data_IF_891867962923
#
_entry.id   IF_891867962923
#
_cell.length_a   1.000
_cell.length_b   1.000
_cell.length_c   1.000
_cell.angle_alpha   90.00
_cell.angle_beta   90.00
_cell.angle_gamma   90.00
#
_symmetry.space_group_name_H-M   'P 1'
#
loop_
_entity.id
_entity.type
_entity.pdbx_description
1 polymer ?
#
# COMPACT_ATOMS: atom_id res chain seq x y z
N UNK A 1 16.85 -13.10 11.30
CA UNK A 1 17.39 -13.10 10.03
C UNK A 1 17.75 -11.66 10.06
N UNK A 2 18.86 -11.34 9.90
CA UNK A 2 19.25 -9.80 9.42
C UNK A 2 19.03 -9.84 8.00
N UNK A 3 18.10 -8.93 7.65
CA UNK A 3 17.51 -8.38 5.90
C UNK A 3 18.97 -8.08 5.55
N UNK A 4 19.37 -7.85 4.36
CA UNK A 4 20.31 -7.54 3.51
C UNK A 4 19.96 -6.15 3.58
N UNK A 5 20.58 -5.00 3.85
CA UNK A 5 20.47 -4.15 3.57
C UNK A 5 20.22 -3.57 2.07
N UNK A 6 19.41 -2.82 1.74
CA UNK A 6 18.93 -2.78 0.09
C UNK A 6 19.57 -1.43 -0.17
N UNK A 7 20.78 -1.74 -1.14
CA UNK A 7 21.67 -1.14 -1.67
C UNK A 7 20.91 -0.29 -2.92
N UNK A 8 20.33 0.88 -3.05
CA UNK A 8 19.82 1.96 -3.83
C UNK A 8 20.95 2.34 -4.65
N UNK A 9 20.36 2.66 -5.94
CA UNK A 9 21.21 3.37 -6.71
C UNK A 9 20.56 4.52 -7.72
N UNK A 10 21.34 5.54 -8.00
CA UNK A 10 20.63 6.24 -8.73
C UNK A 10 19.91 6.17 -9.93
N UNK A 11 18.55 6.69 -10.36
CA UNK A 11 17.61 6.47 -11.14
C UNK A 11 16.69 4.94 -10.35
N UNK A 12 16.85 4.75 -9.06
CA UNK A 12 16.07 3.87 -8.98
C UNK A 12 14.67 4.11 -8.85
N UNK A 13 13.50 3.46 -8.93
CA UNK A 13 12.12 4.14 -8.43
C UNK A 13 12.03 4.06 -6.91
N UNK A 14 11.61 4.45 -6.17
CA UNK A 14 11.36 4.13 -4.93
C UNK A 14 10.13 4.88 -4.29
N UNK A 15 9.80 4.64 -3.17
CA UNK A 15 8.63 4.60 -2.09
C UNK A 15 9.22 5.37 -0.98
N UNK A 16 8.77 6.40 -0.33
CA UNK A 16 8.75 7.32 0.52
C UNK A 16 8.19 7.57 1.36
N UNK A 17 8.15 7.84 2.89
CA UNK A 17 6.72 8.29 3.50
C UNK A 17 6.13 9.67 3.14
N UNK A 18 6.90 10.43 1.87
CA UNK A 18 6.26 11.87 1.28
C UNK A 18 6.14 10.98 -0.09
N UNK A 19 6.08 10.01 -0.51
CA UNK A 19 5.39 9.85 -1.95
C UNK A 19 6.44 8.63 -2.69
N UNK A 20 5.85 8.51 -3.45
CA UNK A 20 7.04 7.71 -4.88
C UNK A 20 8.17 8.75 -5.67
N UNK A 21 8.97 8.13 -5.95
CA UNK A 21 9.95 9.45 -6.67
C UNK A 21 11.16 8.53 -7.20
N UNK A 22 12.07 8.82 -7.81
CA UNK A 22 13.62 8.73 -8.08
C UNK A 22 14.67 9.60 -7.46
N UNK A 23 15.69 8.15 -7.08
CA UNK A 23 16.65 8.62 -6.59
C UNK A 23 18.28 9.30 -7.42
N UNK A 24 17.61 10.79 -7.13
CA UNK A 24 18.64 11.58 -7.45
C UNK A 24 20.39 11.25 -7.30
N UNK A 25 20.20 11.20 -5.62
CA UNK A 25 21.68 10.97 -4.73
C UNK A 25 21.95 10.26 -3.89
N UNK A 26 23.05 9.52 -3.83
CA UNK A 26 22.95 8.62 -2.05
C UNK A 26 24.35 8.88 -2.19
N UNK A 27 24.44 9.31 -0.19
CA UNK A 27 25.34 9.53 -0.21
C UNK A 27 25.40 10.38 1.22
N UNK A 28 26.53 10.59 2.26
CA UNK A 28 26.51 11.56 3.48
C UNK A 28 25.65 12.95 2.89
N UNK A 29 24.99 13.69 3.60
CA UNK A 29 25.25 15.07 3.88
C UNK A 29 25.00 16.24 4.71
N UNK A 30 25.91 16.67 4.53
CA UNK A 30 26.79 18.26 5.52
C UNK A 30 25.24 18.26 6.53
N UNK A 31 24.01 18.15 5.97
CA UNK A 31 22.27 19.00 6.90
C UNK A 31 22.52 17.73 7.63
N UNK A 32 23.11 16.32 8.37
CA UNK A 32 23.43 15.51 8.74
C UNK A 32 24.15 16.16 10.24
N UNK A 33 23.50 15.34 11.22
CA UNK A 33 24.38 15.39 12.41
C UNK A 33 25.45 13.96 12.32
N UNK A 34 25.26 13.05 11.69
CA UNK A 34 26.16 12.06 11.94
C UNK A 34 26.22 11.47 10.51
N UNK A 35 27.28 12.39 10.06
CA UNK A 35 27.90 11.99 8.63
C UNK A 35 28.17 10.38 8.79
N UNK A 36 28.21 9.23 9.70
CA UNK A 36 28.18 7.92 8.81
C UNK A 36 26.99 7.34 8.39
N UNK A 37 25.65 8.20 8.53
CA UNK A 37 24.19 7.68 7.45
C UNK A 37 24.34 7.99 6.11
N UNK A 38 24.03 7.07 5.19
CA UNK A 38 23.70 7.44 3.90
C UNK A 38 22.45 7.83 3.78
N UNK A 39 21.90 8.86 2.78
CA UNK A 39 20.84 9.57 2.35
C UNK A 39 20.66 9.39 1.27
N UNK A 40 19.64 9.04 0.50
CA UNK A 40 19.17 8.89 -0.63
C UNK A 40 18.25 10.09 -0.90
N UNK A 41 18.79 11.16 -2.04
CA UNK A 41 18.37 12.14 -2.41
C UNK A 41 17.24 12.33 -3.28
N UNK A 42 15.43 12.54 -2.94
CA UNK A 42 14.45 11.65 -3.86
C UNK A 42 14.36 13.59 -4.67
N UNK A 43 14.06 13.37 -6.13
CA UNK A 43 12.77 13.90 -6.58
C UNK A 43 11.63 12.97 -7.10
N UNK A 44 10.82 13.68 -5.75
CA UNK A 44 9.48 13.31 -5.82
C UNK A 44 8.68 13.47 -7.00
N UNK A 45 7.53 12.50 -7.23
CA UNK A 45 6.54 12.53 -8.52
C UNK A 45 5.40 14.26 -8.24
N UNK A 46 5.54 14.37 -6.89
CA UNK A 46 4.67 15.23 -6.48
C UNK A 46 5.43 16.63 -5.45
N UNK A 47 4.41 17.45 -5.43
CA UNK A 47 5.54 18.55 -4.42
C UNK A 47 4.92 18.41 -2.71
N UNK A 48 5.57 17.17 -2.69
CA UNK A 48 5.62 17.37 -1.32
C UNK A 48 7.19 16.89 -0.56
N UNK A 49 7.67 17.56 -1.07
CA UNK A 49 9.29 17.33 -0.45
C UNK A 49 9.45 18.67 0.14
N UNK A 50 11.00 18.73 0.56
CA UNK A 50 11.42 20.11 1.49
C UNK A 50 12.22 21.12 0.61
N UNK A 51 12.76 20.45 -0.16
CA UNK A 51 13.56 21.44 -1.04
C UNK A 51 13.99 21.06 -2.86
N UNK A 52 14.53 21.74 -3.29
CA UNK A 52 15.29 21.68 -5.14
C UNK A 52 16.29 20.75 -5.30
N UNK A 53 16.68 19.99 -4.65
CA UNK A 53 17.89 19.15 -4.65
C UNK A 53 19.36 19.61 -3.74
N UNK A 54 19.44 21.14 -3.29
CA UNK A 54 19.83 21.74 -2.15
C UNK A 54 19.47 21.76 -0.97
N UNK A 55 20.23 21.50 -0.23
CA UNK A 55 20.20 21.59 1.83
C UNK A 55 21.54 22.35 1.92
N UNK A 56 21.41 23.24 3.31
CA UNK A 56 22.75 24.15 3.98
C UNK A 56 23.27 24.66 2.36
N UNK A 57 22.73 25.09 1.51
CA UNK A 57 23.67 25.80 0.56
C UNK A 57 24.70 25.35 -0.36
N UNK A 58 24.50 24.11 -0.25
CA UNK A 58 25.02 22.88 -1.39
C UNK A 58 23.98 22.40 -2.01
N UNK A 59 24.35 22.02 -3.30
CA UNK A 59 23.40 22.17 -4.35
C UNK A 59 24.05 20.04 -4.22
N UNK A 60 23.03 18.98 -4.07
CA UNK A 60 23.59 17.63 -4.49
C UNK A 60 22.40 16.92 -5.83
N UNK A 61 21.67 17.66 -5.96
CA UNK A 61 20.83 17.35 -7.28
C UNK A 61 19.75 18.62 -7.77
N UNK A 62 19.31 18.51 -8.66
CA UNK A 62 18.48 19.45 -9.73
C UNK A 62 17.41 18.75 -9.88
N UNK A 63 16.13 19.80 -9.29
CA UNK A 63 14.60 19.22 -9.18
C UNK A 63 13.83 20.77 -8.94
N UNK A 64 12.46 20.75 -9.30
CA UNK A 64 11.50 21.91 -9.00
C UNK A 64 11.58 22.11 -7.37
N UNK A 65 11.30 23.13 -7.00
CA UNK A 65 10.92 23.71 -5.64
C UNK A 65 9.68 22.85 -5.21
N UNK A 66 10.10 21.89 -3.55
CA UNK A 66 9.06 21.43 -2.60
C UNK A 66 9.28 20.06 -3.59
N UNK A 67 9.78 19.50 -4.62
CA UNK A 67 10.06 18.42 -5.02
C UNK A 67 10.64 17.26 -4.68
N UNK A 68 12.11 18.08 -4.42
CA UNK A 68 13.36 17.47 -3.13
C UNK A 68 13.25 16.98 -1.88
N UNK A 69 14.03 15.89 -2.05
CA UNK A 69 13.95 15.65 -0.49
C UNK A 69 14.87 14.53 0.31
N UNK A 70 15.82 14.34 0.95
CA UNK A 70 16.72 13.41 1.83
C UNK A 70 16.27 12.64 3.04
N UNK A 71 16.18 11.72 2.31
CA UNK A 71 15.78 10.33 3.48
C UNK A 71 16.71 9.33 3.87
N UNK A 72 16.52 9.01 4.95
CA UNK A 72 17.79 7.72 4.90
C UNK A 72 17.41 6.66 4.25
N UNK A 73 18.48 6.17 3.95
CA UNK A 73 18.07 5.03 2.70
C UNK A 73 17.51 3.43 3.21
N UNK A 74 17.30 3.75 4.82
CA UNK A 74 16.52 2.47 5.25
C UNK A 74 15.45 3.06 5.33
N UNK A 75 14.59 3.96 5.37
CA UNK A 75 13.44 4.24 5.30
C UNK A 75 12.76 4.10 4.11
N UNK A 76 13.21 3.56 3.25
CA UNK A 76 12.79 4.14 1.56
C UNK A 76 12.58 1.96 1.55
N UNK A 77 11.46 2.28 0.21
CA UNK A 77 10.44 1.40 -0.18
C UNK A 77 10.77 0.63 -1.60
N UNK A 78 11.37 -0.21 -2.41
CA UNK A 78 11.72 -0.77 -3.51
C UNK A 78 10.07 -0.84 -4.05
N UNK A 79 10.19 -0.10 -5.36
CA UNK A 79 8.83 -0.23 -6.52
C UNK A 79 9.26 -1.51 -7.71
N UNK A 80 8.55 -1.84 -7.43
CA UNK A 80 8.77 -2.98 -8.94
C UNK A 80 8.97 -1.97 -10.19
N UNK A 81 10.24 -2.28 -11.23
CA UNK A 81 11.13 -2.34 -11.57
C UNK A 81 9.74 -1.99 -13.22
N UNK A 82 8.82 -2.26 -12.50
CA UNK A 82 7.91 -2.30 -14.28
C UNK A 82 6.73 -1.07 -14.25
N UNK A 83 6.84 -0.35 -12.85
CA UNK A 83 6.31 0.97 -12.69
C UNK A 83 7.31 2.17 -12.92
N UNK A 84 7.95 2.00 -13.29
CA UNK A 84 8.74 2.97 -13.70
C UNK A 84 8.60 3.32 -15.23
N UNK A 85 8.10 4.61 -15.31
CA UNK A 85 7.60 5.57 -15.92
C UNK A 85 9.04 6.22 -17.11
N UNK A 86 8.87 5.83 -18.70
CA UNK A 86 10.43 6.14 -18.95
C UNK A 86 10.59 7.35 -19.20
N UNK A 87 11.94 7.76 -18.90
CA UNK A 87 13.00 9.15 -18.39
C UNK A 87 12.39 9.86 -19.71
N UNK A 88 11.68 10.76 -19.15
CA UNK A 88 11.03 11.87 -20.43
C UNK A 88 12.20 12.53 -20.81
N UNK A 89 12.27 12.09 -21.67
CA UNK A 89 13.53 13.19 -22.96
C UNK A 89 12.16 13.15 -23.99
N UNK A 90 12.47 14.87 -24.33
CA UNK A 90 11.39 14.96 -25.69
C UNK A 90 12.23 15.15 -26.77
N UNK A 91 10.85 14.54 -27.92
CA UNK A 91 11.53 14.57 -29.25
C UNK A 91 12.30 13.50 -30.02
N UNK A 92 12.00 12.88 -31.43
CA UNK A 92 10.94 13.55 -32.65
C UNK A 92 10.12 12.24 -33.26
N UNK A 93 9.09 12.74 -34.04
CA UNK A 93 8.81 11.65 -35.35
C UNK A 93 9.39 11.17 -36.04
N UNK A 94 8.86 9.66 -36.83
CA UNK A 94 8.84 9.72 -38.14
C UNK A 94 8.31 7.94 -38.00
N UNK A 95 7.09 7.56 -38.81
CA UNK A 95 7.37 6.49 -40.08
C UNK A 95 6.53 4.96 -39.78
N UNK A 96 5.50 4.49 -39.60
CA UNK A 96 4.73 4.67 -40.55
C UNK A 96 5.54 3.56 -41.53
N UNK A 97 4.79 1.88 -41.57
CA UNK A 97 4.24 0.86 -42.97
C UNK A 97 5.22 0.70 -43.65
N UNK A 98 5.73 -0.57 -43.60
CA UNK A 98 5.67 -1.65 -44.68
C UNK A 98 5.64 -3.14 -44.79
N UNK A 99 5.30 -3.82 -45.75
CA UNK A 99 4.96 -5.64 -45.82
C UNK A 99 3.26 -5.81 -45.11
N UNK A 100 2.74 -5.35 -46.04
CA UNK A 100 1.21 -6.06 -46.43
C UNK A 100 1.47 -6.08 -47.99
N UNK A 101 1.59 -6.98 -48.54
CA UNK A 101 1.30 -7.81 -50.35
C UNK A 101 2.25 -8.69 -50.53
N UNK A 102 1.86 -9.92 -50.37
CA UNK A 102 1.47 -10.66 -51.97
C UNK A 102 0.96 -12.45 -51.21
N UNK A 103 -0.02 -12.77 -51.56
CA UNK A 103 -0.40 -13.22 -53.44
C UNK A 103 -1.93 -13.19 -52.97
N UNK A 104 -2.45 -12.53 -53.85
CA UNK A 104 -4.45 -13.48 -54.48
C UNK A 104 -3.53 -14.76 -55.20
N UNK A 105 -4.66 -15.83 -55.87
CA UNK A 105 -6.07 -15.74 -56.15
C UNK A 105 -6.36 -17.10 -56.84
N UNK A 106 -7.43 -17.43 -56.79
CA UNK A 106 -8.33 -18.60 -57.39
C UNK A 106 -8.10 -19.91 -56.69
N UNK A 107 -9.15 -21.34 -56.10
CA UNK A 107 -9.93 -21.03 -56.92
C UNK A 107 -11.51 -21.33 -56.15
N UNK A 108 -12.97 -21.10 -56.64
CA UNK A 108 -13.77 -21.36 -56.07
C UNK A 108 -14.12 -22.51 -57.16
N UNK A 109 -15.10 -23.39 -56.31
CA UNK A 109 -16.30 -24.22 -56.56
C UNK A 109 -16.55 -25.26 -55.99
N UNK A 110 -17.67 -25.79 -55.55
CA UNK A 110 -18.70 -26.90 -55.20
C UNK A 110 -17.77 -27.84 -55.56
N UNK A 111 -18.04 -28.68 -54.16
CA UNK A 111 -18.94 -30.10 -53.89
C UNK A 111 -19.58 -30.44 -52.77
N UNK A 112 -20.82 -29.79 -52.93
CA UNK A 112 -21.59 -30.78 -51.79
C UNK A 112 -21.51 -32.12 -51.35
N UNK A 113 -21.60 -32.92 -50.38
CA UNK A 113 -22.06 -34.15 -50.23
C UNK A 113 -21.66 -35.45 -50.28
N UNK A 114 -20.99 -36.26 -49.61
CA UNK A 114 -21.24 -37.75 -48.93
C UNK A 114 -21.21 -38.14 -48.28
N UNK A 115 -21.82 -38.72 -47.04
CA UNK A 115 -21.46 -39.20 -46.09
C UNK A 115 -21.78 -40.93 -45.99
N UNK A 116 -20.14 -41.40 -45.65
CA UNK A 116 -20.05 -42.64 -45.36
C UNK A 116 -19.28 -43.62 -46.56
N UNK A 117 -18.15 -44.00 -45.75
CA UNK A 117 -17.82 -44.93 -45.94
C UNK A 117 -16.71 -45.57 -45.33
N UNK A 118 -17.33 -46.49 -44.19
CA UNK A 118 -16.28 -47.50 -43.55
C UNK A 118 -15.34 -48.43 -44.54
N UNK A 119 -14.11 -48.69 -44.25
CA UNK A 119 -13.39 -49.86 -44.69
C UNK A 119 -12.21 -49.04 -45.53
N UNK A 120 -10.98 -49.06 -45.14
CA UNK A 120 -9.98 -49.92 -45.81
C UNK A 120 -8.75 -50.03 -44.88
N UNK A 121 -8.48 -50.94 -44.36
CA UNK A 121 -7.83 -51.81 -43.72
C UNK A 121 -6.42 -51.99 -44.69
N UNK A 122 -5.44 -51.38 -45.24
CA UNK A 122 -3.97 -52.12 -45.57
C UNK A 122 -2.89 -50.86 -45.43
N UNK A 123 -2.92 -49.57 -45.29
CA UNK A 123 -2.03 -48.62 -45.34
C UNK A 123 -1.57 -48.54 -43.58
N UNK A 124 -2.01 -49.01 -42.92
CA UNK A 124 -1.73 -49.13 -40.95
C UNK A 124 -0.01 -50.17 -41.11
N UNK A 125 0.67 -49.95 -41.88
CA UNK A 125 1.89 -50.53 -41.68
C UNK A 125 2.99 -49.67 -42.52
N UNK A 126 2.74 -48.40 -42.33
CA UNK A 126 4.21 -47.81 -42.83
C UNK A 126 4.61 -47.58 -41.22
N UNK A 127 6.16 -47.34 -40.99
CA UNK A 127 6.38 -46.71 -39.71
C UNK A 127 6.22 -45.31 -39.63
N UNK A 128 6.18 -44.40 -40.14
CA UNK A 128 6.10 -43.14 -40.26
C UNK A 128 4.36 -42.54 -40.26
N UNK A 129 3.89 -43.20 -40.75
CA UNK A 129 2.34 -43.19 -40.63
C UNK A 129 1.39 -43.48 -38.84
N UNK A 130 2.65 -44.98 -38.36
CA UNK A 130 1.90 -45.06 -37.13
C UNK A 130 3.26 -44.36 -35.95
N UNK A 131 3.62 -43.58 -36.41
CA UNK A 131 4.56 -42.36 -35.29
C UNK A 131 3.60 -41.00 -35.37
N UNK A 132 3.33 -40.89 -36.51
CA UNK A 132 2.41 -39.69 -36.34
C UNK A 132 0.79 -39.88 -35.86
N UNK A 133 -0.08 -41.18 -36.33
CA UNK A 133 -1.01 -41.13 -35.53
C UNK A 133 -1.25 -40.89 -33.90
N UNK A 134 0.16 -41.20 -33.44
CA UNK A 134 -0.04 -42.32 -32.05
C UNK A 134 0.25 -40.40 -30.76
N UNK A 135 0.32 -39.15 -31.15
CA UNK A 135 0.24 -38.17 -30.11
C UNK A 135 -1.73 -38.19 -30.31
N UNK A 136 -1.88 -38.36 -29.45
CA UNK A 136 -3.41 -37.84 -29.05
C UNK A 136 -3.86 -36.51 -29.09
N UNK A 137 -3.86 -35.85 -29.79
CA UNK A 137 -3.43 -34.20 -30.35
C UNK A 137 -4.52 -33.55 -29.57
N UNK A 138 -5.73 -34.11 -30.29
CA UNK A 138 -7.28 -34.14 -29.32
C UNK A 138 -7.21 -34.49 -28.40
N UNK A 139 -6.63 -34.98 -27.41
CA UNK A 139 -6.82 -35.26 -25.85
C UNK A 139 -5.82 -34.56 -25.42
N UNK A 140 -4.56 -34.62 -25.34
CA UNK A 140 -3.63 -33.44 -25.44
C UNK A 140 -3.89 -31.82 -25.73
N UNK A 141 -5.20 -31.52 -26.21
CA UNK A 141 -5.81 -30.19 -26.64
C UNK A 141 -6.59 -29.73 -26.02
N UNK A 142 -7.43 -31.16 -25.46
CA UNK A 142 -8.52 -30.14 -24.43
C UNK A 142 -8.65 -31.29 -22.72
N UNK A 143 -6.79 -31.69 -22.83
CA UNK A 143 -5.87 -31.34 -21.26
C UNK A 143 -5.59 -30.24 -21.39
N UNK A 144 -4.78 -29.58 -22.49
CA UNK A 144 -4.63 -28.18 -22.61
C UNK A 144 -5.73 -27.11 -22.72
N UNK A 145 -6.66 -27.61 -23.24
CA UNK A 145 -8.23 -26.03 -22.78
C UNK A 145 -8.04 -26.67 -21.14
N UNK A 146 -8.59 -27.79 -21.23
CA UNK A 146 -9.12 -28.09 -19.44
C UNK A 146 -8.45 -26.92 -18.35
N UNK A 147 -6.99 -27.57 -18.38
CA UNK A 147 -6.06 -26.76 -17.51
C UNK A 147 -6.27 -24.76 -17.86
N UNK A 148 -5.70 -25.07 -19.11
CA UNK A 148 -6.19 -23.27 -19.36
C UNK A 148 -7.62 -22.67 -18.81
N UNK A 149 -8.79 -23.64 -18.92
CA UNK A 149 -9.56 -23.13 -18.17
C UNK A 149 -9.71 -23.04 -16.83
N UNK A 150 -9.10 -24.01 -16.16
CA UNK A 150 -8.48 -23.68 -14.57
C UNK A 150 -8.16 -22.80 -14.37
N UNK A 151 -6.86 -22.23 -15.12
CA UNK A 151 -5.92 -20.91 -14.82
C UNK A 151 -7.15 -20.05 -15.20
N UNK A 152 -8.17 -19.73 -15.64
CA UNK A 152 -8.63 -18.51 -16.36
C UNK A 152 -10.06 -18.43 -15.13
N UNK A 153 -10.57 -19.85 -14.61
CA UNK A 153 -11.67 -19.25 -13.49
C UNK A 153 -10.93 -19.31 -12.24
N UNK A 154 -9.35 -19.66 -12.14
CA UNK A 154 -8.57 -18.85 -11.09
C UNK A 154 -8.07 -17.92 -10.68
N UNK A 155 -8.22 -16.97 -12.15
CA UNK A 155 -7.90 -15.45 -12.42
C UNK A 155 -9.15 -15.02 -11.91
N UNK A 156 -10.32 -15.44 -12.58
CA UNK A 156 -11.43 -14.56 -12.56
C UNK A 156 -11.79 -14.24 -10.46
N UNK A 157 -11.33 -15.36 -10.15
CA UNK A 157 -11.66 -15.79 -8.66
C UNK A 157 -10.85 -14.74 -7.89
N UNK A 158 -9.52 -14.61 -8.81
CA UNK A 158 -8.90 -13.83 -7.87
C UNK A 158 -8.74 -12.23 -8.13
N UNK A 159 -9.54 -11.74 -9.34
CA UNK A 159 -10.23 -10.45 -9.40
C UNK A 159 -11.25 -10.53 -9.03
N UNK A 160 -12.34 -11.21 -8.63
CA UNK A 160 -13.10 -10.95 -7.37
C UNK A 160 -12.72 -10.88 -5.78
N UNK A 161 -11.78 -10.98 -5.37
CA UNK A 161 -10.59 -10.97 -4.25
C UNK A 161 -10.14 -9.29 -4.27
N UNK A 162 -9.51 -8.99 -5.44
CA UNK A 162 -8.80 -7.78 -5.75
C UNK A 162 -10.35 -6.88 -5.87
N UNK A 163 -11.22 -7.09 -6.26
CA UNK A 163 -12.08 -6.17 -6.25
C UNK A 163 -12.82 -5.76 -4.73
N UNK A 164 -12.43 -7.00 -3.98
CA UNK A 164 -13.05 -6.75 -2.65
C UNK A 164 -11.73 -5.78 -1.68
N UNK A 165 -10.66 -6.30 -2.45
CA UNK A 165 -9.28 -5.79 -1.92
C UNK A 165 -9.58 -3.90 -2.24
N UNK A 166 -10.18 -3.57 -3.58
CA UNK A 166 -10.14 -2.32 -3.81
C UNK A 166 -11.34 -1.10 -3.15
N UNK A 167 -12.28 -2.73 -3.19
CA UNK A 167 -13.35 -1.79 -2.12
C UNK A 167 -13.22 -1.56 -1.13
N UNK A 168 -12.50 -2.01 -0.30
CA UNK A 168 -11.81 -1.98 1.23
C UNK A 168 -10.52 -0.69 1.13
N UNK A 169 -9.97 -0.46 0.17
CA UNK A 169 -9.15 0.14 -0.24
C UNK A 169 -9.88 1.73 -0.09
N UNK A 170 -11.04 1.55 -0.80
CA UNK A 170 -12.18 2.58 -1.05
C UNK A 170 -12.65 3.10 0.40
N UNK A 171 -13.05 2.40 0.87
CA UNK A 171 -13.31 2.33 2.38
C UNK A 171 -12.36 2.75 3.47
N UNK A 172 -10.93 2.60 3.20
CA UNK A 172 -9.61 3.17 3.80
C UNK A 172 -9.57 4.42 3.36
N UNK A 173 -9.66 5.05 2.18
CA UNK A 173 -9.69 6.12 1.73
C UNK A 173 -10.68 7.45 2.16
N UNK A 174 -11.52 6.69 2.28
CA UNK A 174 -12.76 7.69 3.16
C UNK A 174 -12.46 7.48 4.68
N UNK A 175 -11.87 6.93 5.00
CA UNK A 175 -11.32 6.72 6.54
C UNK A 175 -9.86 7.99 6.84
N UNK A 176 -10.06 9.06 7.24
CA UNK A 176 -9.62 10.18 7.34
C UNK A 176 -8.31 10.18 8.21
N UNK A 177 -7.56 8.67 8.70
CA UNK A 177 -6.28 8.55 9.40
C UNK A 177 -5.22 9.84 9.69
N UNK A 178 -5.22 10.23 10.68
CA UNK A 178 -4.43 11.62 11.18
C UNK A 178 -2.87 11.04 10.87
N UNK A 179 -2.43 10.45 10.59
CA UNK A 179 -1.19 9.79 10.97
C UNK A 179 0.17 9.47 9.63
N UNK A 180 1.46 10.08 9.81
CA UNK A 180 2.42 9.75 8.77
C UNK A 180 2.46 8.32 8.32
N UNK A 181 2.46 7.66 9.67
CA UNK A 181 2.50 5.92 9.08
C UNK A 181 1.83 5.27 8.66
N UNK A 182 0.25 5.29 9.43
CA UNK A 182 -0.87 4.55 8.32
C UNK A 182 -0.93 4.87 6.91
N UNK A 183 -0.41 6.21 6.75
CA UNK A 183 -0.58 7.13 5.12
C UNK A 183 0.66 6.32 4.50
N UNK A 184 1.56 6.12 5.13
CA UNK A 184 2.76 5.30 4.16
C UNK A 184 2.71 3.98 4.28
N UNK A 185 1.97 3.09 4.66
CA UNK A 185 1.18 1.73 5.05
C UNK A 185 1.04 1.45 4.06
N UNK A 186 -0.66 2.65 3.64
CA UNK A 186 -1.48 2.64 2.82
C UNK A 186 -0.86 2.73 1.44
N UNK A 187 -0.42 3.48 1.14
CA UNK A 187 0.80 3.72 0.05
C UNK A 187 1.55 2.80 -0.69
N UNK A 188 2.39 1.92 0.64
CA UNK A 188 2.81 0.47 -0.19
C UNK A 188 2.12 -0.32 -0.04
N UNK A 189 0.66 -0.71 0.20
CA UNK A 189 -0.11 -1.33 -0.02
C UNK A 189 -1.18 -1.12 -1.75
N UNK A 190 -1.10 -0.20 -1.89
CA UNK A 190 -1.60 0.55 -3.05
C UNK A 190 -0.45 0.19 -4.64
N UNK A 191 0.80 0.43 -4.29
CA UNK A 191 1.77 0.31 -5.05
C UNK A 191 2.16 -1.24 -5.35
N UNK A 192 1.54 -2.06 -4.20
CA UNK A 192 1.50 -3.50 -4.28
C UNK A 192 0.48 -3.92 -5.45
N UNK A 193 -0.41 -3.45 -5.23
CA UNK A 193 -1.60 -3.68 -5.94
C UNK A 193 -1.75 -3.80 -7.46
N UNK A 194 -1.02 -2.43 -7.66
CA UNK A 194 -0.80 -1.64 -8.51
C UNK A 194 0.28 -2.57 -9.65
N UNK A 195 1.10 -3.35 -9.12
CA UNK A 195 2.17 -4.06 -9.39
C UNK A 195 1.80 -5.31 -10.05
N UNK A 196 0.77 -5.59 -9.25
CA UNK A 196 0.45 -7.62 -9.42
C UNK A 196 -0.99 -6.75 -10.71
N UNK A 197 -1.41 -5.94 -10.76
CA UNK A 197 -2.53 -5.77 -12.03
C UNK A 197 -1.47 -5.56 -13.19
N UNK A 198 -1.06 -5.06 -13.00
CA UNK A 198 0.34 -4.55 -14.54
C UNK A 198 1.11 -6.22 -15.28
N UNK A 199 1.09 -7.29 -14.15
CA UNK A 199 1.54 -8.67 -14.42
C UNK A 199 0.77 -9.44 -14.71
N UNK A 200 -0.48 -9.26 -14.36
CA UNK A 200 -1.43 -9.68 -14.66
C UNK A 200 -1.25 -9.93 -15.81
N UNK A 201 -2.30 -8.20 -16.62
CA UNK A 201 -2.51 -7.76 -18.07
C UNK A 201 -1.21 -8.58 -18.82
N UNK A 202 -0.33 -8.47 -18.37
CA UNK A 202 0.96 -8.84 -19.31
C UNK A 202 0.61 -10.34 -19.60
N UNK A 203 0.35 -11.17 -19.07
CA UNK A 203 0.21 -12.39 -18.99
C UNK A 203 -0.94 -12.81 -19.90
N UNK A 204 -2.36 -12.26 -19.61
CA UNK A 204 -2.89 -12.03 -20.50
C UNK A 204 -2.65 -11.84 -21.93
N UNK A 205 -2.18 -11.15 -22.33
CA UNK A 205 -2.01 -10.90 -23.89
C UNK A 205 -0.94 -11.66 -24.10
N UNK A 206 0.30 -11.83 -23.26
CA UNK A 206 1.27 -13.47 -24.25
C UNK A 206 0.08 -14.58 -24.35
N UNK A 207 -0.50 -14.72 -23.26
CA UNK A 207 -1.78 -16.04 -23.76
C UNK A 207 -2.61 -15.99 -24.77
N UNK A 208 -3.19 -14.62 -25.24
CA UNK A 208 -3.98 -14.34 -26.16
C UNK A 208 -2.90 -14.41 -27.53
N UNK A 209 -1.39 -13.96 -27.49
CA UNK A 209 -0.49 -14.63 -28.59
C UNK A 209 -0.75 -15.53 -29.33
N UNK A 210 -0.36 -16.49 -27.75
CA UNK A 210 0.32 -17.73 -28.37
C UNK A 210 -1.19 -18.59 -28.56
N UNK A 211 -2.37 -18.41 -28.46
CA UNK A 211 -3.43 -19.23 -28.81
C UNK A 211 -3.89 -18.76 -30.13
N UNK A 212 -3.57 -17.19 -30.45
CA UNK A 212 -3.99 -17.31 -31.71
C UNK A 212 -3.21 -17.46 -32.81
N UNK A 213 -1.37 -17.52 -32.09
CA UNK A 213 -0.62 -18.86 -33.57
C UNK A 213 -0.88 -19.95 -33.40
N UNK A 214 -1.39 -20.84 -32.18
CA UNK A 214 -1.83 -22.43 -32.58
C UNK A 214 -2.99 -22.58 -33.28
N UNK A 215 -3.63 -21.63 -33.30
CA UNK A 215 -5.10 -21.72 -34.12
C UNK A 215 -4.71 -21.93 -35.86
N UNK A 216 -3.84 -20.97 -36.23
CA UNK A 216 -3.26 -20.80 -37.28
C UNK A 216 -2.74 -21.75 -37.47
N UNK A 217 -1.47 -22.43 -36.96
CA UNK A 217 -1.02 -23.86 -37.36
C UNK A 217 -1.76 -25.20 -37.64
N UNK A 218 -3.06 -24.90 -36.50
CA UNK A 218 -3.85 -26.23 -37.09
C UNK A 218 -4.70 -26.20 -38.07
N UNK A 219 -4.97 -25.26 -38.20
CA UNK A 219 -6.07 -24.65 -39.58
C UNK A 219 -5.31 -24.69 -40.98
N UNK A 220 -3.76 -24.79 -40.77
CA UNK A 220 -2.66 -25.64 -41.87
C UNK A 220 -2.47 -26.63 -42.24
N UNK A 221 -2.84 -27.45 -41.03
CA UNK A 221 -2.31 -28.59 -40.72
C UNK A 221 -3.63 -29.42 -41.31
N UNK A 222 -4.57 -29.02 -41.04
CA UNK A 222 -6.26 -29.45 -41.39
C UNK A 222 -6.21 -29.65 -43.20
N UNK A 223 -5.88 -28.59 -43.62
CA UNK A 223 -5.70 -28.08 -44.74
C UNK A 223 -4.47 -28.99 -45.96
N UNK A 224 -2.88 -29.44 -45.33
CA UNK A 224 -2.42 -30.27 -45.81
C UNK A 224 -2.67 -31.49 -46.01
N UNK A 225 -3.63 -32.17 -44.64
CA UNK A 225 -4.14 -33.90 -44.57
C UNK A 225 -5.34 -33.46 -45.22
N UNK A 226 -6.01 -33.08 -45.83
CA UNK A 226 -7.04 -33.09 -47.11
C UNK A 226 -6.59 -32.64 -48.25
N UNK A 227 -5.81 -32.44 -48.40
CA UNK A 227 -4.59 -32.40 -49.97
C UNK A 227 -3.88 -33.87 -49.86
N UNK A 228 -3.21 -34.51 -48.88
CA UNK A 228 -3.06 -35.70 -48.35
C UNK A 228 -4.04 -37.03 -48.76
N UNK A 229 -5.19 -36.84 -48.23
CA UNK A 229 -5.97 -37.86 -48.61
C UNK A 229 -7.04 -37.47 -49.80
N UNK A 230 -7.07 -36.40 -50.59
CA UNK A 230 -6.99 -36.30 -52.00
C UNK A 230 -6.10 -37.42 -52.69
N UNK A 231 -5.19 -37.02 -52.76
CA UNK A 231 -4.16 -37.48 -53.90
C UNK A 231 -4.04 -38.69 -53.45
N UNK A 232 -4.11 -39.38 -52.10
CA UNK A 232 -3.67 -41.09 -51.97
C UNK A 232 -5.00 -41.41 -52.51
N UNK A 233 -6.65 -41.03 -52.39
CA UNK A 233 -7.48 -41.42 -53.47
C UNK A 233 -7.40 -41.43 -54.36
N UNK A 234 -6.84 -40.34 -55.51
CA UNK A 234 -6.55 -40.30 -56.87
C UNK A 234 -5.72 -41.10 -57.24
N UNK A 235 -4.43 -41.21 -56.48
CA UNK A 235 -3.23 -42.88 -56.81
C UNK A 235 -3.80 -44.16 -56.78
N UNK A 236 -4.94 -44.08 -55.78
CA UNK A 236 -5.57 -45.67 -55.18
C UNK A 236 -6.24 -45.83 -57.06
N UNK A 237 -7.30 -45.08 -57.00
CA UNK A 237 -8.22 -44.75 -58.29
C UNK A 237 -7.89 -45.55 -59.19
N UNK A 238 -6.39 -44.46 -60.02
CA UNK A 238 -5.33 -44.81 -61.24
C UNK A 238 -4.72 -45.83 -60.86
N UNK A 239 -4.58 -46.89 -60.14
CA UNK A 239 -3.37 -47.50 -59.64
C UNK A 239 -4.97 -49.17 -60.06
N UNK A 240 -5.76 -48.89 -59.38
CA UNK A 240 -6.70 -50.00 -60.22
C UNK A 240 -7.18 -49.85 -61.29
N UNK A 241 -7.49 -48.63 -61.95
CA UNK A 241 -7.64 -48.86 -63.66
C UNK A 241 -6.14 -49.32 -64.41
N UNK A 242 -5.03 -48.66 -63.86
CA UNK A 242 -4.42 -49.16 -64.45
C UNK A 242 -3.64 -51.22 -64.36
N UNK A 243 -4.03 -51.69 -63.35
CA UNK A 243 -3.93 -52.99 -63.15
C UNK A 243 -5.03 -53.53 -63.93
N UNK A 244 -6.32 -52.86 -63.98
CA UNK A 244 -7.35 -53.58 -65.32
C UNK A 244 -7.07 -53.34 -66.46
N UNK A 245 -6.20 -52.71 -66.76
CA UNK A 245 -5.57 -52.07 -68.00
C UNK A 245 -4.01 -53.10 -68.59
N UNK A 246 -3.52 -53.28 -67.86
CA UNK A 246 -2.32 -54.24 -67.72
C UNK A 246 -3.17 -55.76 -67.96
N UNK A 247 -4.09 -55.99 -67.24
CA UNK A 247 -4.73 -57.49 -67.19
C UNK A 247 -5.06 -57.82 -68.59
N UNK A 248 -6.05 -56.75 -69.07
CA UNK A 248 -6.61 -56.57 -70.23
C UNK A 248 -5.64 -56.93 -71.47
N UNK A 249 -3.93 -55.88 -71.49
CA UNK A 249 -3.52 -56.06 -72.53
C UNK A 249 -2.71 -57.01 -72.37
N UNK A 250 -2.37 -58.01 -71.39
CA UNK A 250 -1.53 -59.56 -70.85
C UNK A 250 -1.93 -60.54 -71.83
N UNK A 251 -3.07 -60.39 -72.47
CA UNK A 251 -3.96 -61.42 -73.88
C UNK A 251 -3.13 -61.60 -74.43
N UNK A 252 -2.54 -63.03 -74.62
CA UNK A 252 -1.84 -63.45 -76.29
C UNK A 252 -2.88 -63.04 -77.52
N UNK A 253 -3.54 -62.44 -77.60
CA UNK A 253 -4.78 -62.30 -78.82
C UNK A 253 -4.05 -60.27 -78.55
N UNK A 254 -3.86 -59.78 -78.02
CA UNK A 254 -3.86 -58.04 -77.79
C UNK A 254 -3.34 -57.40 -78.75
N UNK A 255 -3.73 -56.76 -79.27
CA UNK A 255 -3.14 -56.01 -80.63
C UNK A 255 -3.37 -54.57 -80.73
N UNK A 256 -4.04 -53.92 -79.89
CA UNK A 256 -3.78 -52.81 -80.19
C UNK A 256 -2.85 -51.57 -79.09
N UNK A 257 -2.55 -50.87 -80.46
CA UNK A 257 -1.79 -50.08 -79.76
C UNK A 257 -1.74 -48.79 -78.95
N UNK A 258 -3.09 -48.30 -79.55
CA UNK A 258 -3.37 -46.98 -78.87
C UNK A 258 -3.71 -47.23 -76.84
N UNK A 259 -4.05 -48.79 -76.65
CA UNK A 259 -4.11 -48.85 -75.67
C UNK A 259 -2.89 -49.19 -74.31
N UNK A 260 -1.81 -49.61 -75.72
CA UNK A 260 -0.27 -49.66 -75.02
C UNK A 260 0.11 -48.52 -74.62
N UNK A 261 -0.07 -47.46 -75.49
CA UNK A 261 0.13 -45.82 -75.22
C UNK A 261 -0.29 -44.85 -73.76
N UNK A 262 -1.62 -45.80 -73.65
CA UNK A 262 -2.33 -45.02 -72.85
C UNK A 262 -2.29 -45.61 -71.46
N UNK A 263 -1.76 -46.51 -71.77
CA UNK A 263 -1.02 -47.58 -70.60
C UNK A 263 0.08 -47.15 -70.25
N UNK A 264 1.04 -46.56 -71.10
CA UNK A 264 2.14 -46.02 -70.59
C UNK A 264 2.20 -44.60 -70.34
N UNK A 265 1.31 -43.81 -70.73
CA UNK A 265 0.94 -42.74 -70.24
C UNK A 265 0.28 -42.26 -68.89
N UNK A 266 -0.54 -43.33 -67.96
CA UNK A 266 -0.98 -43.49 -67.31
C UNK A 266 -0.45 -44.18 -66.15
N UNK A 267 0.86 -45.05 -66.67
CA UNK A 267 1.93 -45.30 -65.32
C UNK A 267 2.83 -43.88 -65.36
N UNK A 268 3.00 -43.09 -66.25
CA UNK A 268 3.74 -41.55 -65.98
C UNK A 268 2.75 -40.92 -65.00
N UNK A 269 1.67 -40.74 -65.22
CA UNK A 269 0.77 -40.18 -64.69
C UNK A 269 0.43 -40.30 -63.09
N UNK A 270 0.89 -41.96 -63.05
CA UNK A 270 0.31 -42.78 -61.59
C UNK A 270 2.03 -42.41 -61.28
N UNK A 271 3.64 -42.32 -61.49
CA UNK A 271 4.66 -42.11 -61.07
C UNK A 271 4.53 -40.71 -60.73
N UNK A 272 4.09 -39.44 -61.36
CA UNK A 272 4.15 -38.26 -60.85
C UNK A 272 3.57 -37.62 -59.96
N UNK A 273 1.90 -38.85 -59.67
CA UNK A 273 0.98 -38.36 -58.52
C UNK A 273 1.96 -38.75 -57.63
N UNK A 274 2.65 -39.57 -57.45
CA UNK A 274 3.21 -41.02 -56.55
C UNK A 274 4.59 -39.82 -56.06
N UNK A 275 5.18 -39.37 -56.96
CA UNK A 275 5.96 -37.96 -56.48
C UNK A 275 5.62 -36.99 -55.51
N UNK A 276 4.41 -36.95 -55.75
CA UNK A 276 3.63 -35.46 -56.01
C UNK A 276 2.94 -35.75 -54.18
N UNK A 277 2.35 -36.87 -53.56
CA UNK A 277 2.03 -37.29 -52.92
C UNK A 277 3.16 -37.83 -51.53
N UNK A 278 4.56 -38.45 -52.21
CA UNK A 278 5.43 -38.41 -51.10
C UNK A 278 5.57 -37.15 -50.64
N UNK A 279 6.01 -36.05 -51.29
CA UNK A 279 6.15 -34.63 -50.90
C UNK A 279 5.35 -34.04 -50.01
N UNK A 280 4.38 -34.09 -50.30
CA UNK A 280 2.80 -33.76 -49.50
C UNK A 280 3.14 -34.42 -48.26
N UNK A 281 3.47 -35.83 -47.96
CA UNK A 281 3.70 -36.46 -46.79
C UNK A 281 4.66 -36.27 -46.17
N UNK A 282 5.82 -35.46 -46.51
CA UNK A 282 6.92 -35.41 -46.30
C UNK A 282 6.81 -33.75 -45.19
N UNK A 283 6.19 -32.76 -46.39
CA UNK A 283 5.79 -31.66 -46.20
C UNK A 283 4.70 -31.39 -44.90
N UNK A 284 3.66 -32.41 -44.78
CA UNK A 284 2.85 -32.93 -43.22
C UNK A 284 3.91 -33.36 -42.25
N UNK A 285 4.33 -34.01 -42.27
CA UNK A 285 5.28 -34.53 -41.60
C UNK A 285 5.97 -33.24 -40.54
N UNK A 286 6.50 -33.03 -41.71
CA UNK A 286 7.49 -31.71 -40.95
C UNK A 286 6.96 -30.96 -40.43
N UNK A 287 5.74 -30.37 -41.46
CA UNK A 287 5.10 -29.30 -40.24
C UNK A 287 4.75 -29.77 -38.91
N UNK A 288 4.02 -31.34 -39.00
CA UNK A 288 3.63 -31.68 -37.46
C UNK A 288 4.43 -31.60 -36.63
N UNK A 289 5.68 -31.93 -37.00
CA UNK A 289 6.84 -32.48 -36.03
C UNK A 289 7.02 -30.89 -35.63
N UNK A 290 7.04 -29.70 -36.23
CA UNK A 290 6.91 -27.90 -35.77
C UNK A 290 6.14 -27.86 -35.08
N UNK A 291 5.15 -28.53 -34.81
CA UNK A 291 4.03 -27.95 -34.35
C UNK A 291 4.43 -28.54 -33.01
N UNK A 292 4.61 -29.94 -32.97
CA UNK A 292 4.76 -30.74 -31.52
C UNK A 292 5.75 -29.89 -31.06
N UNK A 293 6.98 -29.73 -31.61
CA UNK A 293 8.02 -28.88 -30.68
C UNK A 293 7.41 -27.70 -30.30
N UNK A 294 6.64 -26.82 -30.78
CA UNK A 294 6.07 -25.25 -30.26
C UNK A 294 5.52 -25.83 -29.32
N UNK A 295 4.42 -26.94 -29.57
CA UNK A 295 3.51 -27.04 -28.87
C UNK A 295 4.13 -27.52 -26.87
N UNK A 296 5.19 -28.26 -27.30
CA UNK A 296 6.12 -28.64 -26.08
C UNK A 296 6.87 -27.26 -25.30
N UNK A 297 7.41 -26.67 -26.35
CA UNK A 297 7.72 -25.26 -25.76
C UNK A 297 7.05 -24.68 -25.26
N UNK A 298 5.97 -24.17 -25.83
CA UNK A 298 4.58 -23.44 -25.30
C UNK A 298 3.85 -24.22 -23.61
N UNK A 299 3.76 -25.47 -23.83
CA UNK A 299 3.85 -26.19 -22.16
C UNK A 299 4.67 -25.96 -21.04
N UNK A 300 5.63 -25.82 -21.84
CA UNK A 300 7.37 -25.78 -20.35
C UNK A 300 6.98 -24.31 -20.22
N UNK A 301 7.09 -23.37 -21.11
CA UNK A 301 6.52 -22.09 -21.02
C UNK A 301 5.01 -21.51 -19.79
N UNK A 302 4.58 -22.20 -20.24
CA UNK A 302 3.01 -22.38 -19.48
C UNK A 302 3.43 -22.84 -17.95
N UNK A 303 3.87 -23.76 -17.92
CA UNK A 303 4.49 -24.31 -16.42
C UNK A 303 5.48 -23.72 -15.73
N UNK A 304 6.19 -22.94 -16.51
CA UNK A 304 7.24 -22.05 -15.72
C UNK A 304 6.11 -20.95 -14.91
N UNK A 305 4.98 -20.58 -15.81
CA UNK A 305 4.51 -19.53 -15.72
C UNK A 305 3.32 -19.72 -14.39
N UNK A 306 2.87 -21.08 -14.49
CA UNK A 306 2.45 -21.41 -13.37
C UNK A 306 2.72 -21.69 -11.77
N UNK A 307 4.40 -21.85 -11.79
CA UNK A 307 5.06 -21.78 -11.17
C UNK A 307 5.70 -20.26 -10.71
N UNK A 308 5.65 -19.51 -11.19
CA UNK A 308 5.66 -18.17 -11.08
C UNK A 308 4.61 -17.62 -10.31
N UNK A 309 3.42 -17.98 -10.79
CA UNK A 309 2.14 -17.64 -10.08
C UNK A 309 1.97 -18.15 -8.58
N UNK A 310 2.21 -19.32 -8.97
CA UNK A 310 2.12 -20.37 -7.52
C UNK A 310 3.10 -19.25 -6.47
N UNK A 311 4.20 -19.26 -6.73
CA UNK A 311 5.13 -18.21 -5.85
C UNK A 311 4.39 -17.05 -4.89
N UNK A 312 4.26 -16.27 -6.55
CA UNK A 312 3.37 -15.23 -5.90
C UNK A 312 2.17 -15.12 -5.39
N UNK A 313 1.19 -16.10 -5.39
CA UNK A 313 0.18 -16.34 -4.22
C UNK A 313 1.01 -16.99 -2.91
N UNK A 314 1.54 -17.22 -2.92
CA UNK A 314 1.96 -17.96 -1.84
C UNK A 314 2.51 -16.44 -1.01
N UNK A 315 3.43 -15.74 -1.54
CA UNK A 315 3.99 -14.46 -1.26
C UNK A 315 2.52 -13.71 -0.52
N UNK A 316 1.66 -13.50 -1.38
CA UNK A 316 0.68 -12.61 -0.87
C UNK A 316 -0.54 -13.21 0.36
N UNK A 317 -0.73 -14.63 0.17
CA UNK A 317 -0.96 -14.83 1.44
C UNK A 317 -0.02 -14.83 2.97
N UNK A 318 1.27 -14.87 2.53
CA UNK A 318 2.16 -14.47 3.76
C UNK A 318 1.83 -13.28 3.89
N UNK A 319 1.48 -11.95 3.09
CA UNK A 319 1.07 -10.71 3.51
C UNK A 319 -0.29 -10.55 4.00
N UNK A 320 -1.08 -11.42 3.53
CA UNK A 320 -2.39 -11.66 4.30
C UNK A 320 -2.58 -11.96 5.70
N UNK A 321 -1.57 -12.47 6.07
CA UNK A 321 -1.45 -13.04 7.65
C UNK A 321 -0.92 -12.24 8.26
N UNK A 322 0.14 -11.44 7.69
CA UNK A 322 0.46 -10.23 8.45
C UNK A 322 -0.21 -9.03 8.57
N UNK A 323 -0.83 -8.89 7.65
CA UNK A 323 -1.74 -7.79 8.30
C UNK A 323 -3.30 -8.21 8.72
N UNK A 324 -3.25 -9.59 9.12
CA UNK A 324 -4.74 -9.73 9.88
C UNK A 324 -3.78 -9.80 11.47
N UNK A 325 -2.63 -9.66 11.50
CA UNK A 325 -1.62 -9.99 12.50
C UNK A 325 -1.70 -8.18 13.02
N UNK A 326 -1.03 -7.69 12.14
CA UNK A 326 -1.26 -6.11 12.73
C UNK A 326 -2.92 -5.45 13.00
N UNK A 327 -3.86 -5.93 12.24
CA UNK A 327 -5.04 -5.69 12.69
C UNK A 327 -6.23 -5.95 13.86
N UNK A 328 -5.07 -7.10 14.18
CA UNK A 328 -5.50 -7.67 15.42
C UNK A 328 -4.74 -6.87 16.50
N UNK A 329 -3.78 -6.57 16.88
CA UNK A 329 -2.70 -5.65 17.73
C UNK A 329 -3.04 -4.17 17.59
N UNK A 330 -3.39 -4.05 16.25
CA UNK A 330 -4.16 -2.14 16.12
C UNK A 330 -5.31 -2.46 17.03
N UNK A 331 -6.77 -3.08 17.15
CA UNK A 331 -7.74 -3.48 17.74
C UNK A 331 -6.82 -3.34 19.53
N UNK A 332 -6.48 -4.26 19.80
CA UNK A 332 -5.78 -4.51 21.09
C UNK A 332 -5.13 -2.81 21.78
N UNK A 333 -4.30 -2.50 20.73
CA UNK A 333 -3.75 -1.11 21.10
C UNK A 333 -4.98 -0.04 21.30
N UNK A 334 -6.20 0.00 20.65
CA UNK A 334 -7.35 0.81 20.85
C UNK A 334 -7.51 0.58 21.93
N UNK A 335 -8.24 -0.73 22.34
CA UNK A 335 -9.08 -0.92 23.35
C UNK A 335 -8.39 -0.63 25.05
N UNK A 336 -6.86 -0.66 24.55
CA UNK A 336 -6.13 -0.75 25.59
C UNK A 336 -6.19 1.30 26.21
N UNK A 337 -5.94 1.68 25.09
CA UNK A 337 -6.07 3.16 25.08
C UNK A 337 -7.33 3.26 25.41
N UNK A 338 -8.28 3.30 25.20
CA UNK A 338 -9.53 4.17 25.48
C UNK A 338 -9.84 3.05 27.10
N UNK A 339 -9.12 2.32 27.87
CA UNK A 339 -9.34 2.17 29.02
C UNK A 339 -8.20 3.02 29.77
N UNK A 340 -7.36 2.85 29.25
CA UNK A 340 -5.96 3.80 29.91
C UNK A 340 -6.93 5.23 30.17
N UNK A 341 -7.35 5.71 29.00
CA UNK A 341 -8.44 7.04 28.47
C UNK A 341 -9.36 7.07 30.31
N UNK A 342 -10.26 6.49 30.09
CA UNK A 342 -11.22 5.93 30.84
C UNK A 342 -11.01 5.98 32.61
N UNK A 343 -10.02 5.12 32.98
CA UNK A 343 -8.98 5.18 34.30
C UNK A 343 -8.16 6.64 34.43
N UNK A 344 -8.11 7.45 33.64
CA UNK A 344 -7.47 8.68 33.83
C UNK A 344 -8.72 9.51 33.97
N UNK A 345 -9.29 9.89 33.59
CA UNK A 345 -10.78 10.41 33.46
C UNK A 345 -11.11 10.51 34.77
N UNK A 346 -11.35 8.88 35.28
CA UNK A 346 -12.05 8.66 36.78
C UNK A 346 -11.43 9.42 37.74
N UNK A 347 -9.64 8.79 37.78
CA UNK A 347 -8.74 9.40 38.62
C UNK A 347 -8.58 11.08 38.43
N UNK A 348 -9.22 12.02 37.43
CA UNK A 348 -9.17 13.00 38.01
C UNK A 348 -10.31 13.81 38.25
N UNK A 349 -11.57 12.76 38.07
CA UNK A 349 -12.78 13.04 38.62
C UNK A 349 -12.53 12.59 39.90
N UNK A 350 -12.26 11.66 40.26
CA UNK A 350 -11.93 11.81 41.92
C UNK A 350 -11.20 12.50 42.49
N UNK A 351 -9.99 12.97 42.48
CA UNK A 351 -8.92 13.91 42.39
C UNK A 351 -9.81 15.38 42.80
N UNK A 352 -10.65 15.50 41.83
CA UNK A 352 -11.64 17.02 41.61
C UNK A 352 -12.58 17.02 42.67
N UNK A 353 -13.19 15.74 42.88
CA UNK A 353 -14.22 15.35 44.00
C UNK A 353 -13.75 15.75 45.49
N UNK A 354 -12.39 15.44 45.61
CA UNK A 354 -11.49 14.97 46.95
C UNK A 354 -10.72 16.71 46.86
N UNK A 355 -10.46 17.41 46.21
CA UNK A 355 -10.01 18.72 46.24
C UNK A 355 -11.28 19.75 46.46
N UNK A 356 -12.72 19.41 45.90
CA UNK A 356 -13.93 20.41 46.47
C UNK A 356 -13.68 19.91 47.68
N UNK A 357 -14.09 19.17 48.22
CA UNK A 357 -14.50 18.52 49.71
C UNK A 357 -13.23 19.34 50.64
N UNK A 358 -12.04 19.38 50.28
CA UNK A 358 -11.06 20.00 51.12
C UNK A 358 -11.40 21.56 51.12
N UNK A 359 -11.62 22.06 49.58
CA UNK A 359 -12.14 23.62 49.66
C UNK A 359 -13.24 24.16 50.41
N UNK A 360 -14.01 23.48 50.64
CA UNK A 360 -15.07 23.89 51.02
C UNK A 360 -14.41 23.14 52.82
N UNK A 361 -13.89 22.24 53.89
CA UNK A 361 -13.54 22.28 54.45
C UNK A 361 -12.50 23.60 55.27
N UNK A 362 -11.75 23.99 54.32
CA UNK A 362 -10.87 25.21 54.00
C UNK A 362 -11.53 26.21 54.30
N UNK A 363 -12.93 26.73 53.41
CA UNK A 363 -13.72 27.70 53.63
C UNK A 363 -14.79 27.83 55.00
N UNK A 364 -15.36 26.30 55.36
CA UNK A 364 -15.60 26.71 56.77
C UNK A 364 -14.68 27.05 57.97
N UNK A 365 -13.86 26.75 57.85
CA UNK A 365 -12.26 26.68 59.25
C UNK A 365 -12.35 28.48 58.64
N UNK A 366 -12.38 28.70 57.66
CA UNK A 366 -12.06 30.14 57.07
C UNK A 366 -13.08 31.41 58.12
N UNK A 367 -14.68 30.79 57.56
CA UNK A 367 -15.60 31.70 57.99
C UNK A 367 -15.80 31.45 59.58
N UNK A 368 -15.17 30.62 60.12
CA UNK A 368 -15.23 30.17 61.69
C UNK A 368 -14.03 31.20 62.73
N UNK A 369 -13.43 31.32 61.58
CA UNK A 369 -11.87 32.25 62.17
C UNK A 369 -12.52 33.33 61.94
N UNK A 370 -12.58 33.98 60.60
CA UNK A 370 -13.64 35.80 60.79
C UNK A 370 -14.17 35.89 61.98
N UNK A 371 -15.59 35.06 61.86
CA UNK A 371 -15.89 35.00 63.10
C UNK A 371 -15.40 35.30 65.12
N UNK A 372 -14.45 33.94 65.31
CA UNK A 372 -13.74 35.35 66.27
C UNK A 372 -13.28 35.72 66.31
N UNK A 373 -12.66 36.23 65.30
CA UNK A 373 -11.44 37.38 64.91
C UNK A 373 -12.52 38.90 65.50
N UNK A 374 -14.14 38.76 64.83
CA UNK A 374 -14.66 39.98 65.10
C UNK A 374 -15.32 39.70 66.09
N UNK A 375 -15.33 38.52 67.18
CA UNK A 375 -16.06 38.95 68.00
C UNK A 375 -14.63 39.11 69.02
N UNK A 376 -13.09 38.48 69.47
CA UNK A 376 -12.26 39.23 69.37
C UNK A 376 -12.08 40.53 69.56
N UNK A 377 -12.33 41.36 68.40
CA UNK A 377 -12.06 42.74 67.99
C UNK A 377 -13.18 43.88 68.59
N UNK A 378 -14.68 43.17 69.04
CA UNK A 378 -15.53 43.84 69.96
C UNK A 378 -15.18 43.54 71.02
N UNK A 379 -14.65 42.67 71.64
CA UNK A 379 -14.51 42.81 73.04
C UNK A 379 -13.30 43.82 73.15
N UNK A 380 -12.38 43.79 72.44
CA UNK A 380 -11.15 44.94 72.74
C UNK A 380 -11.89 46.38 72.62
N UNK A 381 -12.68 46.49 71.76
CA UNK A 381 -13.44 47.84 71.43
C UNK A 381 -13.72 48.22 72.91
N UNK A 382 -14.53 47.27 73.55
CA UNK A 382 -15.19 47.51 74.94
C UNK A 382 -13.95 47.78 76.02
N UNK A 383 -13.12 47.23 76.15
CA UNK A 383 -11.96 46.97 77.16
C UNK A 383 -11.33 48.48 77.17
N UNK A 384 -11.22 48.51 75.64
CA UNK A 384 -10.83 49.94 75.58
C UNK A 384 -11.64 51.45 75.85
N UNK A 385 -13.05 50.97 75.23
CA UNK A 385 -13.57 52.16 76.02
C UNK A 385 -13.96 51.68 77.55
N UNK A 386 -14.10 51.07 78.35
CA UNK A 386 -13.71 51.16 79.68
C UNK A 386 -12.28 51.48 80.47
N UNK A 387 -11.13 51.29 79.78
CA UNK A 387 -10.01 52.00 80.03
C UNK A 387 -10.11 53.72 79.78
N UNK A 388 -10.46 53.36 79.00
CA UNK A 388 -10.86 55.46 78.68
C UNK A 388 -11.59 55.96 79.50
N UNK A 389 -12.79 55.36 80.48
CA UNK A 389 -13.43 55.57 81.37
C UNK A 389 -12.83 55.82 82.47
N UNK A 390 -11.93 54.49 83.18
CA UNK A 390 -11.47 55.10 83.53
C UNK A 390 -9.96 55.92 83.81
N UNK A 391 -9.56 56.15 82.93
CA UNK A 391 -8.79 57.17 82.56
C UNK A 391 -9.19 58.72 83.11
N UNK A 392 -10.53 58.91 82.43
CA UNK A 392 -10.79 60.17 82.74
C UNK A 392 -11.68 60.35 83.95
N UNK A 393 -12.19 58.98 84.69
CA UNK A 393 -12.39 59.18 86.09
C UNK A 393 -11.10 59.88 87.16
N UNK A 394 -10.12 58.55 86.76
CA UNK A 394 -8.82 58.94 87.39
C UNK A 394 -8.21 60.30 87.30
N UNK A 395 -8.34 61.25 86.43
CA UNK A 395 -8.29 62.96 86.06
C UNK A 395 -9.17 63.14 86.48
N UNK A 396 -10.58 63.20 86.70
CA UNK A 396 -11.42 64.20 88.12
C UNK A 396 -10.80 64.06 88.94
N UNK A 397 -10.59 62.85 89.53
CA UNK A 397 -10.09 62.56 90.66
C UNK A 397 -8.79 63.12 91.32
N UNK A 398 -7.70 63.12 90.62
CA UNK A 398 -6.63 64.27 90.03
C UNK A 398 -6.91 65.29 90.28
N UNK A 399 -7.64 66.48 89.84
CA UNK A 399 -7.94 67.20 89.32
C UNK A 399 -8.71 67.48 90.75
N UNK A 400 -9.52 67.03 91.48
CA UNK A 400 -10.43 67.07 92.24
C UNK A 400 -9.44 67.07 94.22
N UNK A 401 -7.96 65.93 93.79
CA UNK A 401 -7.02 66.37 94.94
C UNK A 401 -6.14 67.30 95.36
N UNK A 402 -5.85 68.17 93.95
CA UNK A 402 -5.09 69.33 93.53
C UNK A 402 -6.16 70.38 93.78
N UNK A 403 -7.34 70.07 93.52
CA UNK A 403 -8.01 71.16 94.04
C UNK A 403 -8.21 71.39 95.99
N UNK A 404 -8.30 70.19 96.43
CA UNK A 404 -8.20 69.98 98.00
C UNK A 404 -7.06 70.20 98.57
N UNK A 405 -5.58 70.12 97.85
CA UNK A 405 -4.40 70.52 98.56
C UNK A 405 -4.45 72.10 98.22
N UNK A 406 -4.87 72.63 97.35
CA UNK A 406 -4.96 74.54 96.86
C UNK A 406 -5.42 74.79 98.10
N UNK A 407 -6.72 74.28 98.79
CA UNK A 407 -7.79 74.52 99.66
C UNK A 407 -6.53 74.19 101.23
N UNK A 408 -6.10 73.19 101.05
CA UNK A 408 -5.29 72.84 102.54
C UNK A 408 -3.89 74.12 102.37
N UNK A 409 -3.00 74.45 101.75
CA UNK A 409 -1.96 75.54 101.37
C UNK A 409 -2.87 76.79 101.77
N UNK A 410 -3.93 77.03 100.97
CA UNK A 410 -4.69 78.48 101.04
C UNK A 410 -4.98 78.51 102.92
N UNK A 411 -5.54 77.27 103.26
CA UNK A 411 -5.72 77.02 105.19
C UNK A 411 -4.33 76.91 105.86
N UNK A 412 -4.05 76.84 105.17
CA UNK A 412 -2.27 76.56 106.51
C UNK A 412 -1.36 78.08 106.04
N UNK A 413 -1.59 78.60 104.77
CA UNK A 413 -1.06 79.98 104.78
C UNK A 413 -1.89 81.10 105.75
N UNK A 414 -3.08 81.12 105.79
CA UNK A 414 -4.32 81.57 106.51
C UNK A 414 -4.04 81.31 108.19
N UNK A 415 -3.65 79.92 108.34
CA UNK A 415 -3.41 79.83 110.17
C UNK A 415 -2.42 80.24 110.06
N UNK A 416 -1.03 80.06 109.70
CA UNK A 416 0.21 81.21 109.74
C UNK A 416 -0.08 82.32 110.21
N UNK A 417 -0.82 83.02 109.00
CA UNK A 417 -1.11 84.43 109.45
C UNK A 417 -1.37 84.66 110.80
N UNK A 418 -2.63 83.80 110.93
CA UNK A 418 -3.35 83.84 112.71
C UNK A 418 -2.23 83.55 113.30
N UNK A 419 -1.89 82.71 113.57
CA UNK A 419 -0.76 82.91 114.22
C UNK A 419 0.53 83.45 114.90
N UNK A 420 0.72 84.50 113.64
CA UNK A 420 1.68 85.59 113.25
C UNK A 420 1.00 86.67 113.76
N UNK A 421 -0.26 87.02 113.61
CA UNK A 421 -0.97 88.14 114.24
C UNK A 421 -1.21 87.97 115.85
N UNK A 422 -1.69 86.95 116.22
CA UNK A 422 -1.76 86.28 118.14
C UNK A 422 -0.29 86.77 118.41
N UNK A 423 0.70 86.29 118.20
CA UNK A 423 1.91 86.57 118.33
C UNK A 423 2.31 87.96 118.50
N UNK A 424 2.48 88.98 117.53
CA UNK A 424 1.68 90.43 117.38
C UNK A 424 1.47 90.89 118.53
N UNK A 425 -0.25 90.59 119.06
CA UNK A 425 -1.03 91.13 119.40
C UNK A 425 -0.62 90.59 121.09
N UNK A 426 0.17 89.32 121.51
CA UNK A 426 0.78 89.55 122.77
C UNK A 426 1.88 90.09 122.57
N UNK A 427 2.91 90.37 121.98
CA UNK A 427 3.75 91.07 121.54
C UNK A 427 3.28 92.72 122.48
N UNK A 428 2.71 93.12 121.30
CA UNK A 428 2.38 94.65 122.11
C UNK A 428 1.43 94.68 123.45
N UNK A 429 1.01 93.73 124.02
CA UNK A 429 0.18 93.68 125.12
C UNK A 429 1.76 93.45 126.01
N UNK A 430 2.78 93.22 126.04
CA UNK A 430 3.66 92.72 127.01
C UNK A 430 4.64 93.99 126.70
N UNK A 431 4.60 94.67 125.34
CA UNK A 431 5.35 96.10 124.98
C UNK A 431 4.73 97.40 126.25
N UNK A 432 3.57 97.63 126.43
CA UNK A 432 2.57 98.19 126.97
C UNK A 432 3.09 98.42 128.37
N UNK A 433 3.48 97.37 129.07
CA UNK A 433 3.65 97.35 130.33
C UNK A 433 5.33 97.62 131.23
N UNK A 434 6.24 98.35 130.16
CA UNK A 434 7.29 99.03 130.20
C UNK A 434 6.95 100.24 129.97
#
# INVERSE_FOLDING_TARGET
MATAKPNYKIGDYVLSKKGKGTVRYVGPIEAANDQTKIFAGLELDEPNGKNNGSTQGKVYFECPENYGIFVPVETLANLPKMLTKPPSNPVRSNRASELRQELGSTIGSDITGVTGMSKMSTFNNMPAVRQAQNVNTKTYHHDLQANLKKVLDQLEAEQDKNATLQARIQELERATGSGDDEEFEKQELIVKVESLEEVKKTLEEKLRETNVSLERNMAMLASQNDEVHLLQKTVEDLKVSNTRITTASASPHFNNESILKEKDELSKRIAVLESNLKEALTSSTQTQEKLNENLINAKKEAENHVKEKNELLKRLQEVETKFSNILKSEAEIQEKLNQDLTDAKNQAQNENIRLLKHLEEVENKLSDTLKAEAENNRDFDMAKEEAENFVKEKRELLDHVQGLKEKLDDASKSAMNEKNELSFKNWKRNSRKT
#
